data_IF_419768608643
#
_entry.id   IF_419768608643
#
_cell.length_a   1.000
_cell.length_b   1.000
_cell.length_c   1.000
_cell.angle_alpha   90.00
_cell.angle_beta   90.00
_cell.angle_gamma   90.00
#
_symmetry.space_group_name_H-M   'P 1'
#
loop_
_entity.id
_entity.type
_entity.pdbx_description
1 polymer ?
#
# COMPACT_ATOMS: atom_id res chain seq x y z
N UNK A 1 5.51 -6.59 -18.31
CA UNK A 1 3.86 -6.45 -18.52
C UNK A 1 3.25 -7.77 -17.48
N UNK A 2 3.64 -8.89 -17.57
CA UNK A 2 3.43 -10.30 -17.11
C UNK A 2 2.90 -9.55 -15.24
N UNK A 3 4.22 -8.90 -14.85
CA UNK A 3 3.99 -8.88 -13.32
C UNK A 3 3.52 -8.14 -12.64
N UNK A 4 3.43 -6.93 -13.95
CA UNK A 4 2.49 -5.41 -13.48
C UNK A 4 0.69 -5.77 -13.86
N UNK A 5 0.44 -6.80 -14.67
CA UNK A 5 -0.96 -7.31 -14.76
C UNK A 5 -1.10 -8.60 -13.68
N UNK A 6 -0.34 -9.04 -12.80
CA UNK A 6 -0.67 -9.72 -12.21
C UNK A 6 -0.94 -8.85 -10.97
N UNK A 7 0.21 -7.88 -10.18
CA UNK A 7 0.28 -7.22 -9.09
C UNK A 7 -1.20 -6.42 -8.97
N UNK A 8 -1.58 -6.19 -10.00
CA UNK A 8 -2.52 -5.09 -10.68
C UNK A 8 -4.38 -5.84 -10.14
N UNK A 9 -4.30 -7.54 -11.09
CA UNK A 9 -5.07 -7.60 -11.11
C UNK A 9 -5.05 -8.66 -9.96
N UNK A 10 -4.00 -8.43 -9.02
CA UNK A 10 -4.36 -9.50 -7.87
C UNK A 10 -4.57 -8.25 -6.38
N UNK A 11 -4.23 -6.75 -6.89
CA UNK A 11 -4.65 -6.00 -5.64
C UNK A 11 -6.38 -5.42 -5.96
N UNK A 12 -6.71 -5.51 -7.28
CA UNK A 12 -7.85 -5.40 -7.86
C UNK A 12 -8.83 -6.55 -7.08
N UNK A 13 -8.39 -7.55 -7.59
CA UNK A 13 -9.35 -8.61 -6.84
C UNK A 13 -9.66 -8.94 -5.27
N UNK A 14 -8.52 -8.56 -4.47
CA UNK A 14 -7.93 -8.46 -3.61
C UNK A 14 -9.31 -7.29 -2.93
N UNK A 15 -9.06 -6.17 -3.25
CA UNK A 15 -9.96 -5.48 -3.27
C UNK A 15 -11.29 -5.45 -3.54
N UNK A 16 -12.04 -5.70 -4.64
CA UNK A 16 -13.22 -6.29 -4.70
C UNK A 16 -13.88 -7.38 -4.06
N UNK A 17 -12.90 -8.48 -3.64
CA UNK A 17 -13.16 -9.11 -2.68
C UNK A 17 -13.68 -8.88 -1.29
N UNK A 18 -12.25 -8.21 -0.69
CA UNK A 18 -12.70 -7.27 1.02
C UNK A 18 -13.72 -6.89 0.58
N UNK A 19 -13.88 -6.00 -0.34
CA UNK A 19 -15.23 -5.15 -0.50
C UNK A 19 -16.32 -5.99 -0.55
N UNK A 20 -16.44 -7.42 -1.87
CA UNK A 20 -17.41 -7.95 -1.68
C UNK A 20 -18.42 -9.10 -0.38
N UNK A 21 -16.93 -9.26 0.21
CA UNK A 21 -16.95 -10.55 1.53
C UNK A 21 -17.70 -10.07 2.72
N UNK A 22 -17.36 -8.87 3.23
CA UNK A 22 -17.64 -8.37 4.51
C UNK A 22 -17.30 -6.78 4.07
N UNK A 23 -18.20 -5.68 3.47
CA UNK A 23 -17.32 -4.11 3.52
C UNK A 23 -17.68 -3.48 4.55
N UNK A 24 -18.76 -3.66 5.86
CA UNK A 24 -18.57 -3.32 6.30
C UNK A 24 -17.39 -3.78 7.94
N UNK A 25 -17.18 -5.24 7.87
CA UNK A 25 -16.00 -5.29 8.74
C UNK A 25 -15.13 -4.77 8.57
N UNK A 26 -14.71 -4.35 7.03
CA UNK A 26 -13.34 -4.11 6.73
C UNK A 26 -13.25 -2.62 6.85
N UNK A 27 -14.39 -1.88 6.78
CA UNK A 27 -14.23 -0.18 6.62
C UNK A 27 -14.69 0.20 7.75
N UNK A 28 -14.77 -0.77 8.75
CA UNK A 28 -15.96 0.21 10.12
C UNK A 28 -17.20 0.33 10.14
N UNK A 29 -17.92 -0.41 10.71
CA UNK A 29 -19.37 0.23 10.19
C UNK A 29 -19.33 1.39 11.78
N UNK A 30 -20.46 1.82 11.75
CA UNK A 30 -20.55 3.27 12.90
C UNK A 30 -20.17 2.58 14.41
N UNK A 31 -18.91 3.36 14.86
CA UNK A 31 -18.53 3.10 16.19
C UNK A 31 -19.81 3.23 17.33
N UNK A 32 -19.71 2.05 17.50
CA UNK A 32 -20.49 1.44 19.31
C UNK A 32 -18.96 1.50 19.84
N UNK A 33 -19.62 2.39 21.00
CA UNK A 33 -18.63 2.59 21.95
C UNK A 33 -17.59 1.14 22.00
N UNK A 34 -16.53 1.45 22.30
CA UNK A 34 -15.64 0.27 23.03
C UNK A 34 -14.46 0.15 21.98
N UNK A 35 -14.81 0.10 21.29
CA UNK A 35 -13.73 -0.90 19.95
C UNK A 35 -12.88 -0.13 19.36
N UNK A 36 -11.38 -0.65 19.54
CA UNK A 36 -9.75 0.09 18.88
C UNK A 36 -9.77 -0.75 17.47
N UNK A 37 -10.28 -0.04 16.38
CA UNK A 37 -10.52 -0.17 14.97
C UNK A 37 -9.85 1.19 14.20
N UNK A 38 -9.03 0.57 13.63
CA UNK A 38 -8.31 0.96 12.63
C UNK A 38 -9.02 1.93 11.74
N UNK A 39 -9.16 3.20 10.97
CA UNK A 39 -10.08 4.07 10.19
C UNK A 39 -9.19 3.71 9.00
N UNK A 40 -9.35 2.47 7.75
CA UNK A 40 -8.77 1.77 6.81
C UNK A 40 -8.73 3.13 5.95
N UNK A 41 -9.53 4.11 5.27
CA UNK A 41 -9.29 5.16 4.41
C UNK A 41 -8.33 6.34 4.70
N UNK A 42 -8.56 6.65 5.92
CA UNK A 42 -7.64 7.62 6.29
C UNK A 42 -6.17 6.91 6.19
N UNK A 43 -6.18 5.75 6.70
CA UNK A 43 -5.13 4.92 7.08
C UNK A 43 -4.61 4.56 5.33
N UNK A 44 -5.05 4.11 4.45
CA UNK A 44 -4.62 4.30 2.96
C UNK A 44 -4.02 5.66 2.39
N UNK A 45 -4.64 6.41 2.93
CA UNK A 45 -3.94 7.81 2.28
C UNK A 45 -2.54 7.96 3.06
N UNK A 46 -2.64 8.23 4.23
CA UNK A 46 -1.41 8.23 4.89
C UNK A 46 -0.52 7.75 4.33
N UNK A 47 -0.72 6.31 4.30
CA UNK A 47 0.10 4.99 3.94
C UNK A 47 0.81 5.36 2.92
N UNK A 48 0.15 5.67 1.65
CA UNK A 48 0.40 5.84 0.47
C UNK A 48 1.17 7.23 -0.14
N UNK A 49 0.74 8.26 0.42
CA UNK A 49 1.78 9.45 0.60
C UNK A 49 2.48 9.69 0.76
N UNK A 50 3.19 8.51 2.37
CA UNK A 50 3.99 8.26 3.08
C UNK A 50 4.63 7.66 2.47
N UNK A 51 5.36 6.49 1.26
CA UNK A 51 5.62 5.87 0.55
C UNK A 51 5.90 6.78 -0.80
N UNK A 52 4.95 7.55 -1.54
CA UNK A 52 5.17 7.94 -2.33
C UNK A 52 6.31 9.04 -2.18
N UNK A 53 5.76 10.30 -0.85
CA UNK A 53 7.27 10.97 -0.67
C UNK A 53 8.42 10.15 -0.36
N UNK A 54 8.76 9.33 0.51
CA UNK A 54 9.67 8.20 0.76
C UNK A 54 10.38 8.19 -0.48
N UNK A 55 9.50 7.72 -1.33
CA UNK A 55 10.12 7.18 -2.71
C UNK A 55 10.68 8.74 -3.13
N UNK A 56 10.36 9.93 -3.38
CA UNK A 56 10.96 10.65 -3.95
C UNK A 56 12.00 11.34 -3.09
N UNK A 57 12.20 11.32 -1.98
CA UNK A 57 13.35 11.25 -1.38
C UNK A 57 14.58 10.38 -1.28
N UNK A 58 14.37 9.21 -1.51
CA UNK A 58 15.18 7.89 -2.18
C UNK A 58 16.06 8.69 -3.63
N UNK A 59 14.62 8.64 -4.57
CA UNK A 59 15.37 8.74 -5.65
C UNK A 59 16.12 9.94 -5.49
N UNK A 60 16.05 10.77 -4.81
CA UNK A 60 17.14 12.87 -4.27
C UNK A 60 18.27 11.71 -3.96
N UNK A 61 18.18 11.35 -3.25
CA UNK A 61 19.21 10.78 -2.25
C UNK A 61 20.35 10.28 -3.49
N UNK A 62 19.82 8.93 -3.71
CA UNK A 62 20.23 8.24 -4.58
C UNK A 62 21.66 8.81 -5.64
N UNK A 63 20.55 10.48 -6.14
CA UNK A 63 20.97 11.34 -6.96
C UNK A 63 22.37 12.21 -6.56
N UNK A 64 22.36 12.74 -5.10
CA UNK A 64 23.35 12.95 -4.47
C UNK A 64 24.08 12.35 -4.20
N UNK A 65 24.09 10.96 -3.75
CA UNK A 65 25.00 9.76 -3.04
C UNK A 65 24.92 8.73 -4.14
N UNK A 66 25.40 8.64 -5.37
CA UNK A 66 25.56 7.17 -5.83
C UNK A 66 26.21 6.28 -5.31
N UNK A 67 27.37 6.14 -4.57
CA UNK A 67 27.92 5.28 -3.59
C UNK A 67 27.22 4.49 -2.74
N UNK A 68 25.41 4.72 -2.55
CA UNK A 68 24.80 4.39 -1.38
C UNK A 68 23.31 4.45 -2.67
N UNK A 69 23.43 4.39 -3.54
CA UNK A 69 22.21 4.24 -4.16
C UNK A 69 21.17 3.30 -3.65
N UNK A 70 19.84 3.44 -3.78
CA UNK A 70 19.20 1.82 -2.82
C UNK A 70 18.14 1.94 -4.24
N UNK A 71 17.86 2.47 -5.61
CA UNK A 71 17.27 1.99 -6.69
C UNK A 71 17.42 0.82 -6.65
N UNK A 72 18.67 -0.24 -6.49
CA UNK A 72 18.80 -1.73 -7.02
C UNK A 72 18.03 -2.63 -6.02
N UNK A 73 17.17 -1.86 -4.63
CA UNK A 73 16.13 -2.21 -4.16
C UNK A 73 15.20 -2.57 -4.87
N UNK A 74 14.48 -1.11 -5.05
CA UNK A 74 13.42 -0.78 -5.99
C UNK A 74 13.02 -1.39 -7.18
N UNK A 75 14.10 -1.56 -7.85
CA UNK A 75 14.39 -2.17 -9.65
C UNK A 75 13.61 -3.91 -9.28
N UNK A 76 14.12 -4.38 -8.17
CA UNK A 76 13.99 -5.92 -7.73
C UNK A 76 12.23 -5.62 -7.51
N UNK A 77 11.74 -4.45 -6.12
CA UNK A 77 10.41 -4.46 -5.97
C UNK A 77 9.28 -3.88 -6.83
N UNK A 78 9.54 -3.03 -7.96
CA UNK A 78 8.81 -1.93 -8.81
C UNK A 78 8.83 -3.02 -10.35
N UNK A 79 8.05 -3.36 -10.03
CA UNK A 79 8.08 -4.36 -11.64
C UNK A 79 7.83 -3.39 -12.82
N UNK A 80 8.54 -2.93 -14.07
CA UNK A 80 8.74 -2.37 -14.91
C UNK A 80 9.39 -0.72 -14.72
N UNK A 81 9.73 -0.73 -13.23
CA UNK A 81 10.57 0.60 -12.85
C UNK A 81 12.22 -0.24 -13.49
N UNK A 82 12.74 1.78 -14.17
CA UNK A 82 13.84 1.57 -14.92
C UNK A 82 14.44 3.04 -14.74
N UNK A 83 15.38 2.82 -13.98
CA UNK A 83 16.21 3.94 -13.61
C UNK A 83 16.55 4.84 -14.21
N UNK A 84 16.31 6.16 -13.42
CA UNK A 84 16.61 7.85 -14.48
C UNK A 84 16.03 7.77 -15.58
N UNK A 85 14.69 6.94 -16.00
CA UNK A 85 14.09 7.17 -16.97
C UNK A 85 12.87 8.01 -16.08
N UNK A 86 12.28 8.85 -17.04
CA UNK A 86 10.78 9.32 -16.62
C UNK A 86 9.67 8.48 -16.86
N UNK A 87 9.68 7.45 -17.38
CA UNK A 87 8.27 6.53 -17.10
C UNK A 87 8.52 5.96 -15.87
N UNK A 88 9.91 5.23 -15.68
CA UNK A 88 10.05 4.89 -15.02
C UNK A 88 10.06 5.63 -13.55
N UNK A 89 10.23 6.21 -13.31
CA UNK A 89 9.78 7.56 -12.21
C UNK A 89 8.46 7.47 -12.29
N UNK A 90 7.08 7.53 -12.70
CA UNK A 90 6.19 7.52 -12.83
C UNK A 90 5.84 6.12 -12.09
N UNK A 91 6.39 5.03 -13.26
CA UNK A 91 5.87 3.82 -12.24
C UNK A 91 6.33 3.50 -10.60
N UNK A 92 7.00 4.23 -10.50
CA UNK A 92 7.65 3.67 -9.18
C UNK A 92 6.81 4.65 -8.13
N UNK A 93 6.26 5.72 -8.52
CA UNK A 93 5.56 6.86 -7.97
C UNK A 93 4.43 6.42 -7.91
N UNK A 94 3.34 5.61 -8.62
CA UNK A 94 2.34 4.96 -8.56
C UNK A 94 2.13 3.75 -8.11
N UNK A 95 3.05 2.79 -8.03
CA UNK A 95 2.91 1.63 -7.67
C UNK A 95 3.46 1.83 -6.18
N UNK A 96 4.40 2.85 -5.26
CA UNK A 96 4.79 2.76 -4.10
C UNK A 96 3.21 3.38 -3.51
N UNK A 97 2.17 4.44 -4.21
CA UNK A 97 1.12 4.60 -4.07
C UNK A 97 0.71 3.87 -3.64
N UNK A 98 0.44 2.69 -4.42
CA UNK A 98 -0.87 1.75 -4.64
C UNK A 98 -0.39 0.40 -3.33
N UNK A 99 1.37 0.04 -2.79
CA UNK A 99 1.66 -0.57 -2.09
C UNK A 99 0.79 0.16 -0.81
N UNK A 100 0.92 1.91 -0.53
CA UNK A 100 0.62 2.23 0.82
C UNK A 100 -1.21 1.80 1.51
N UNK A 101 -1.96 1.80 -0.10
CA UNK A 101 -3.49 1.09 -0.19
C UNK A 101 -3.22 -0.19 0.08
N UNK A 102 -2.22 -1.08 -0.32
CA UNK A 102 -2.16 -2.53 -0.42
C UNK A 102 -2.04 -2.86 1.15
N UNK A 103 -0.96 -2.08 2.10
CA UNK A 103 -0.85 -2.33 3.27
C UNK A 103 -1.87 -1.69 3.95
N UNK A 104 -2.75 -0.63 4.14
CA UNK A 104 -4.01 -0.28 5.04
C UNK A 104 -5.23 -1.31 4.45
N UNK A 105 -5.21 -1.67 3.53
CA UNK A 105 -6.24 -2.91 3.49
C UNK A 105 -6.29 -4.45 3.72
N UNK A 106 -4.97 -4.72 4.03
CA UNK A 106 -4.35 -6.32 4.51
C UNK A 106 -4.10 -6.28 5.36
N UNK A 107 -3.36 -4.82 6.42
CA UNK A 107 -2.64 -5.05 7.60
C UNK A 107 -4.15 -4.44 8.26
N UNK A 108 -4.34 -3.17 7.85
CA UNK A 108 -5.53 -2.21 8.71
C UNK A 108 -6.74 -3.56 9.14
N UNK A 109 -6.86 -3.87 7.49
CA UNK A 109 -8.57 -5.08 7.92
C UNK A 109 -8.27 -6.08 8.34
N UNK A 110 -6.90 -7.20 8.53
CA UNK A 110 -6.82 -7.73 9.36
C UNK A 110 -6.39 -7.82 11.00
N UNK A 111 -6.03 -6.45 11.83
CA UNK A 111 -6.06 -6.09 12.88
C UNK A 111 -7.49 -5.46 12.89
N UNK A 112 -8.47 -4.91 12.27
CA UNK A 112 -9.56 -4.94 12.44
C UNK A 112 -10.49 -6.13 12.62
N UNK A 113 -10.25 -7.02 12.15
CA UNK A 113 -11.01 -8.48 12.23
C UNK A 113 -10.58 -9.46 13.25
N UNK A 114 -8.83 -9.46 13.65
CA UNK A 114 -8.50 -9.46 15.04
C UNK A 114 -9.14 -9.35 15.89
N UNK A 115 -8.76 -7.88 16.39
CA UNK A 115 -9.43 -6.84 17.41
C UNK A 115 -11.18 -7.23 18.06
N UNK A 116 -11.71 -7.32 16.73
CA UNK A 116 -13.29 -7.85 16.50
C UNK A 116 -13.33 -8.97 17.49
N UNK A 117 -12.74 -10.21 17.40
CA UNK A 117 -12.80 -11.56 17.63
C UNK A 117 -12.49 -12.15 19.23
N UNK A 118 -11.42 -10.88 19.76
CA UNK A 118 -10.96 -10.77 21.22
C UNK A 118 -12.28 -10.09 22.00
N UNK A 119 -13.31 -9.07 21.43
CA UNK A 119 -14.21 -8.62 22.45
C UNK A 119 -15.46 -9.63 22.28
N UNK A 120 -15.07 -10.85 21.61
CA UNK A 120 -16.19 -11.48 21.50
C UNK A 120 -16.11 -12.61 22.77
N UNK A 121 -15.38 -12.67 22.90
CA UNK A 121 -14.36 -13.81 24.20
C UNK A 121 -14.33 -13.35 25.47
#
# INVERSE_FOLDING_TARGET
MMPILYFTAVAAILFVALRMTCGACVMGGPAGAGRVRLPIVPLGWALSLFLALTYVVCVVFDLIFPGYAMYEVWSGLLPGFVWLTPVGFIIGLVESFLYGWYAALIFGGLFNAISSRGAEA
#
